data_IF_013805290531
#
_entry.id   IF_013805290531
#
_cell.length_a   1.000
_cell.length_b   1.000
_cell.length_c   1.000
_cell.angle_alpha   90.00
_cell.angle_beta   90.00
_cell.angle_gamma   90.00
#
_symmetry.space_group_name_H-M   'P 1'
#
loop_
_entity.id
_entity.type
_entity.pdbx_description
1 polymer ?
#
# COMPACT_ATOMS: atom_id res chain seq x y z
N UNK A 1 4.28 6.87 36.52
CA UNK A 1 4.09 5.97 34.88
C UNK A 1 3.40 7.13 34.15
N UNK A 2 4.39 7.50 33.11
CA UNK A 2 4.02 8.70 32.20
C UNK A 2 3.12 8.04 30.78
N UNK A 3 1.59 8.27 30.79
CA UNK A 3 0.99 7.91 30.23
C UNK A 3 0.78 9.00 29.40
N UNK A 4 1.54 8.21 27.90
CA UNK A 4 2.21 8.66 26.62
C UNK A 4 0.34 8.95 25.95
N UNK A 5 0.13 10.24 25.89
CA UNK A 5 -1.70 10.64 25.00
C UNK A 5 -1.18 9.97 23.32
N UNK A 6 -1.99 9.14 22.45
CA UNK A 6 -1.74 8.85 21.22
C UNK A 6 -1.70 9.75 20.54
N UNK A 7 -1.00 9.68 19.22
CA UNK A 7 -0.37 10.85 18.76
C UNK A 7 -1.77 11.34 17.71
N UNK A 8 -2.36 11.73 17.75
CA UNK A 8 -3.57 12.48 16.51
C UNK A 8 -3.11 12.60 15.54
N UNK A 9 -3.09 11.82 14.37
CA UNK A 9 -2.83 11.82 12.73
C UNK A 9 -4.22 12.43 12.17
N UNK A 10 -3.83 13.18 10.66
CA UNK A 10 -4.97 13.93 10.31
C UNK A 10 -5.44 12.60 9.69
N UNK A 11 -6.81 12.81 9.94
CA UNK A 11 -7.95 12.40 8.96
C UNK A 11 -7.77 12.66 7.52
N UNK A 12 -8.01 11.69 6.58
CA UNK A 12 -7.95 12.39 5.51
C UNK A 12 -9.94 12.76 4.70
N UNK A 13 -9.14 14.37 4.57
CA UNK A 13 -10.60 15.45 4.63
C UNK A 13 -9.88 16.71 3.37
N UNK A 14 -8.77 17.05 3.16
CA UNK A 14 -8.40 17.48 1.94
C UNK A 14 -9.03 16.98 0.53
N UNK A 15 -9.70 17.92 -0.56
CA UNK A 15 -9.94 17.51 -1.90
C UNK A 15 -8.62 17.75 -2.71
N UNK A 16 -7.44 18.39 -2.29
CA UNK A 16 -6.35 18.95 -2.64
C UNK A 16 -5.33 17.57 -2.67
N UNK A 17 -5.84 16.40 -2.10
CA UNK A 17 -5.68 15.22 -2.01
C UNK A 17 -5.49 14.25 -3.37
N UNK A 18 -6.99 14.31 -3.83
CA UNK A 18 -6.77 13.28 -4.76
C UNK A 18 -6.20 13.17 -6.02
N UNK A 19 -5.72 15.00 -6.21
CA UNK A 19 -4.91 14.82 -7.30
C UNK A 19 -3.56 14.53 -7.42
N UNK A 20 -3.17 14.31 -5.90
CA UNK A 20 -1.65 13.91 -5.37
C UNK A 20 -1.82 12.22 -5.62
N UNK A 21 -2.84 11.97 -5.00
CA UNK A 21 -2.69 10.08 -4.94
C UNK A 21 -2.24 9.35 -6.70
N UNK A 22 -3.37 9.87 -7.53
CA UNK A 22 -2.99 9.35 -8.78
C UNK A 22 -2.02 9.54 -9.54
N UNK A 23 -1.39 10.93 -9.33
CA UNK A 23 0.24 11.46 -9.89
C UNK A 23 1.09 10.58 -9.24
N UNK A 24 0.99 10.15 -7.73
CA UNK A 24 1.99 9.41 -7.20
C UNK A 24 2.16 8.13 -7.76
N UNK A 25 0.50 7.52 -8.10
CA UNK A 25 0.44 5.89 -8.27
C UNK A 25 0.93 5.28 -9.70
N UNK A 26 0.84 7.09 -10.77
CA UNK A 26 1.47 6.86 -11.62
C UNK A 26 2.72 6.97 -12.02
N UNK A 27 3.16 7.72 -11.29
CA UNK A 27 5.42 7.88 -11.20
C UNK A 27 5.20 6.39 -10.86
N UNK A 28 4.95 5.32 -10.29
CA UNK A 28 5.51 3.85 -9.95
C UNK A 28 5.21 2.76 -10.72
N UNK A 29 3.78 3.07 -11.96
CA UNK A 29 3.33 2.07 -12.07
C UNK A 29 3.81 1.81 -13.95
N UNK A 30 4.69 2.10 -14.36
CA UNK A 30 6.00 1.42 -15.10
C UNK A 30 6.67 0.62 -14.72
N UNK A 31 7.08 0.53 -13.22
CA UNK A 31 8.22 -0.06 -12.63
C UNK A 31 7.08 -1.51 -12.51
N UNK A 32 6.60 -1.85 -12.59
CA UNK A 32 5.20 -3.03 -12.17
C UNK A 32 4.37 -3.45 -13.40
N UNK A 33 4.64 -2.65 -14.23
CA UNK A 33 3.65 -3.46 -15.95
C UNK A 33 3.83 -4.81 -15.97
N UNK A 34 4.77 -5.53 -15.68
CA UNK A 34 4.53 -6.77 -15.76
C UNK A 34 5.35 -7.48 -14.66
N UNK A 35 5.05 -8.84 -14.44
CA UNK A 35 6.83 -9.30 -13.46
C UNK A 35 7.59 -9.09 -13.36
N UNK A 36 7.81 -9.84 -15.10
CA UNK A 36 9.81 -9.47 -14.90
C UNK A 36 10.23 -8.42 -15.07
N UNK A 37 9.48 -7.65 -15.16
CA UNK A 37 9.33 -5.64 -14.93
C UNK A 37 9.82 -5.56 -13.42
N UNK A 38 8.43 -5.94 -12.88
CA UNK A 38 8.58 -6.16 -11.21
C UNK A 38 9.52 -6.27 -10.34
N UNK A 39 9.88 -7.71 -10.80
CA UNK A 39 11.25 -8.34 -10.39
C UNK A 39 12.13 -7.73 -10.27
N UNK A 40 12.97 -7.25 -11.42
CA UNK A 40 14.09 -6.20 -11.84
C UNK A 40 14.00 -5.45 -11.40
N UNK A 41 13.20 -4.55 -11.20
CA UNK A 41 13.28 -3.43 -10.37
C UNK A 41 13.36 -3.90 -8.96
N UNK A 42 12.47 -4.32 -8.64
CA UNK A 42 12.99 -4.68 -7.28
C UNK A 42 13.91 -5.14 -6.62
N UNK A 43 14.43 -6.25 -7.28
CA UNK A 43 15.96 -6.74 -7.36
C UNK A 43 17.35 -5.32 -6.97
N UNK A 44 16.90 -4.51 -7.95
CA UNK A 44 17.80 -2.53 -8.46
C UNK A 44 17.70 -2.13 -7.00
N UNK A 45 16.18 -2.35 -6.79
CA UNK A 45 16.00 -1.53 -5.27
C UNK A 45 15.59 -0.55 -5.67
N UNK A 46 14.25 0.19 -4.48
CA UNK A 46 13.48 1.12 -5.01
C UNK A 46 14.53 2.71 -3.95
N UNK A 47 14.39 3.33 -4.21
CA UNK A 47 14.62 4.85 -3.68
C UNK A 47 13.33 4.71 -2.21
N UNK A 48 13.96 4.62 -1.07
CA UNK A 48 13.17 4.79 -0.18
C UNK A 48 12.31 6.01 0.22
N UNK A 49 12.18 7.26 -0.95
CA UNK A 49 10.98 7.85 -1.20
C UNK A 49 9.82 7.00 -1.37
N UNK A 50 10.21 5.97 -1.81
CA UNK A 50 8.37 5.02 -2.73
C UNK A 50 8.13 4.88 -1.39
N UNK A 51 8.46 4.43 -0.17
CA UNK A 51 8.11 3.80 0.84
C UNK A 51 7.32 5.36 1.61
N UNK A 52 7.32 6.36 1.43
CA UNK A 52 6.82 7.66 1.83
C UNK A 52 5.46 8.23 1.27
N UNK A 53 5.77 7.90 -0.52
CA UNK A 53 4.98 8.15 -1.34
C UNK A 53 3.63 6.79 -1.05
N UNK A 54 3.72 5.42 -0.50
CA UNK A 54 2.89 4.92 -0.62
C UNK A 54 2.56 4.88 0.70
N UNK A 55 2.79 5.21 1.71
CA UNK A 55 1.82 6.02 3.31
C UNK A 55 1.10 7.01 2.46
N UNK A 56 1.32 7.99 1.75
CA UNK A 56 0.33 9.03 0.80
C UNK A 56 -0.43 7.94 -0.10
N UNK A 57 -0.12 7.36 -0.77
CA UNK A 57 -1.02 6.87 -1.23
C UNK A 57 -2.41 5.86 -1.07
N UNK A 58 -1.58 5.02 0.03
CA UNK A 58 -2.82 4.14 1.18
C UNK A 58 -3.22 4.82 2.06
N UNK A 59 -2.85 6.19 2.50
CA UNK A 59 -3.66 6.59 3.65
C UNK A 59 -3.28 5.86 5.08
N UNK A 60 -2.19 4.62 4.84
CA UNK A 60 -2.21 4.10 6.64
C UNK A 60 -1.51 5.41 7.17
N UNK A 61 -1.89 4.62 8.60
CA UNK A 61 -1.07 5.38 9.37
C UNK A 61 0.90 4.38 9.52
N UNK A 62 1.42 5.64 10.26
CA UNK A 62 2.88 5.11 10.27
C UNK A 62 2.98 3.37 11.12
N UNK A 63 1.81 3.08 12.10
CA UNK A 63 1.46 1.77 12.59
C UNK A 63 1.17 0.73 11.59
N UNK A 64 0.38 1.23 10.47
CA UNK A 64 0.00 0.29 10.00
C UNK A 64 0.89 -0.11 9.08
N UNK A 65 1.59 1.06 8.07
CA UNK A 65 2.87 0.75 7.37
C UNK A 65 3.88 0.15 8.36
N UNK A 66 4.36 0.23 9.32
CA UNK A 66 4.52 -0.51 10.21
C UNK A 66 4.54 -2.14 10.46
N UNK A 67 3.56 -2.46 10.61
CA UNK A 67 2.79 -3.47 10.50
C UNK A 67 3.29 -4.74 8.93
N UNK A 68 2.73 -3.87 8.24
CA UNK A 68 2.83 -4.38 7.13
C UNK A 68 4.12 -4.41 6.41
N UNK A 69 4.81 -3.63 6.38
CA UNK A 69 6.37 -3.84 5.85
C UNK A 69 7.34 -4.07 7.18
N UNK A 70 7.25 -4.19 8.08
CA UNK A 70 8.32 -4.86 9.26
C UNK A 70 9.17 -3.60 9.01
N UNK A 71 8.96 -2.25 8.86
CA UNK A 71 9.91 -1.22 9.00
C UNK A 71 9.22 -0.03 9.95
N UNK A 72 10.48 0.86 10.34
CA UNK A 72 9.75 1.79 11.06
C UNK A 72 9.88 3.26 9.73
N UNK A 73 8.82 3.61 10.24
CA UNK A 73 8.82 5.41 9.29
C UNK A 73 10.03 6.37 9.41
N UNK A 74 10.55 5.81 10.89
CA UNK A 74 12.11 6.73 10.92
C UNK A 74 12.85 6.33 9.96
N UNK A 75 13.54 4.91 10.01
CA UNK A 75 14.41 4.39 9.43
C UNK A 75 14.12 4.59 8.15
N UNK A 76 12.64 4.67 7.18
CA UNK A 76 12.97 4.93 5.59
C UNK A 76 13.01 6.16 6.26
N UNK A 77 12.58 7.33 6.66
CA UNK A 77 12.97 8.80 6.41
C UNK A 77 14.37 9.07 6.59
N UNK A 78 15.25 8.21 7.60
CA UNK A 78 16.47 8.22 7.82
C UNK A 78 17.46 7.76 5.98
N UNK A 79 16.65 6.84 5.43
CA UNK A 79 17.13 6.41 4.47
C UNK A 79 16.66 7.79 3.25
N UNK A 80 15.88 7.93 3.36
CA UNK A 80 15.41 8.85 2.16
C UNK A 80 16.20 10.30 2.45
N UNK A 81 16.71 10.81 3.77
CA UNK A 81 17.48 12.01 3.72
C UNK A 81 19.15 11.62 2.69
N UNK A 82 19.22 10.19 3.67
CA UNK A 82 20.96 9.62 2.43
C UNK A 82 20.66 9.37 1.43
N UNK A 83 19.59 9.45 0.75
CA UNK A 83 19.20 9.03 -1.16
C UNK A 83 19.51 7.23 -0.98
N UNK A 84 19.17 6.55 0.22
CA UNK A 84 19.67 4.99 -0.09
C UNK A 84 18.23 4.36 -0.12
N UNK A 85 18.79 3.66 -1.17
CA UNK A 85 18.09 2.30 -1.39
C UNK A 85 17.28 1.12 -0.61
N UNK A 86 15.92 0.71 -0.99
CA UNK A 86 15.44 -0.11 -0.03
C UNK A 86 15.89 -2.09 -1.01
N UNK A 87 15.91 -2.89 0.18
CA UNK A 87 16.16 -3.98 -0.14
C UNK A 87 15.41 -4.51 -1.12
N UNK A 88 15.86 -5.45 -1.97
CA UNK A 88 14.83 -6.45 -3.18
C UNK A 88 13.35 -6.99 -2.40
N UNK A 89 13.42 -7.76 -1.11
CA UNK A 89 11.80 -7.99 -0.43
C UNK A 89 11.51 -6.75 -0.51
N UNK A 90 11.98 -5.76 0.53
CA UNK A 90 11.08 -4.89 0.82
C UNK A 90 10.41 -4.00 -0.53
N UNK A 91 11.57 -3.50 -1.51
CA UNK A 91 10.69 -3.22 -2.70
C UNK A 91 10.11 -3.92 -3.47
N UNK A 92 10.21 -5.47 -3.53
CA UNK A 92 8.99 -6.47 -4.17
C UNK A 92 7.60 -5.70 -3.67
N UNK A 93 7.92 -6.23 -2.43
CA UNK A 93 6.41 -5.94 -1.86
C UNK A 93 5.98 -4.82 -1.72
N UNK A 94 6.51 -3.44 -1.65
CA UNK A 94 6.25 -2.31 -1.59
C UNK A 94 5.75 -1.75 -3.13
N UNK A 95 6.37 -2.91 -4.04
CA UNK A 95 5.62 -2.31 -5.54
C UNK A 95 4.35 -3.09 -5.80
N UNK A 96 4.27 -4.47 -5.80
CA UNK A 96 2.90 -5.24 -5.22
C UNK A 96 1.54 -4.46 -4.64
N UNK A 97 2.00 -3.87 -3.51
CA UNK A 97 0.80 -2.75 -3.09
C UNK A 97 0.71 -1.69 -4.07
N UNK A 98 1.69 -1.07 -4.26
CA UNK A 98 1.50 -0.21 -5.16
C UNK A 98 0.26 -0.62 -6.22
N UNK A 99 0.60 -1.76 -7.00
CA UNK A 99 -0.16 -2.45 -7.95
C UNK A 99 -1.35 -2.86 -7.35
N UNK A 100 -1.68 -3.43 -6.14
CA UNK A 100 -3.09 -3.57 -5.70
C UNK A 100 -3.35 -2.01 -5.03
N UNK A 101 -2.87 -1.45 -4.89
CA UNK A 101 -3.56 -0.02 -4.58
C UNK A 101 -3.84 0.63 -6.25
N UNK A 102 -3.36 0.36 -6.99
CA UNK A 102 -4.06 1.02 -8.53
C UNK A 102 -5.30 0.27 -8.57
N UNK A 103 -4.95 -0.73 -8.93
CA UNK A 103 -6.46 -1.44 -8.71
C UNK A 103 -7.61 -1.46 -7.62
N UNK A 104 -7.16 -1.47 -6.66
CA UNK A 104 -8.23 -1.17 -5.70
C UNK A 104 -9.09 0.30 -6.12
N UNK A 105 -7.82 1.33 -6.38
CA UNK A 105 -8.83 2.39 -6.31
C UNK A 105 -9.68 2.58 -8.06
N UNK A 106 -9.34 2.28 -8.83
CA UNK A 106 -10.12 1.66 -10.13
C UNK A 106 -11.47 0.98 -9.51
N UNK A 107 -11.20 -0.02 -8.74
CA UNK A 107 -12.58 -1.06 -8.32
C UNK A 107 -13.84 -0.06 -7.81
N UNK A 108 -13.02 0.92 -6.80
CA UNK A 108 -13.99 1.31 -5.85
C UNK A 108 -14.05 3.00 -6.08
N UNK A 109 -13.39 3.39 -7.11
CA UNK A 109 -13.56 4.88 -7.48
C UNK A 109 -12.38 5.79 -6.73
N UNK A 110 -12.16 5.27 -5.35
CA UNK A 110 -10.97 6.31 -4.69
C UNK A 110 -10.35 5.41 -3.47
N UNK A 111 -9.07 6.13 -3.02
CA UNK A 111 -7.87 5.28 -2.01
C UNK A 111 -8.85 5.50 -0.79
N UNK A 112 -9.67 6.31 -0.61
CA UNK A 112 -10.52 6.37 1.01
C UNK A 112 -11.57 5.10 0.51
N UNK A 113 -12.25 4.88 -0.21
CA UNK A 113 -13.25 3.68 -0.20
C UNK A 113 -12.52 2.37 -0.56
N UNK A 114 -11.38 2.25 -1.28
CA UNK A 114 -11.01 1.13 -1.19
C UNK A 114 -10.13 0.93 0.17
N UNK A 115 -9.14 1.48 0.94
CA UNK A 115 -9.24 1.68 2.14
C UNK A 115 -9.90 1.75 3.50
N UNK A 116 -11.53 1.59 3.22
CA UNK A 116 -12.41 1.38 3.99
C UNK A 116 -12.71 0.29 3.76
N UNK A 117 -12.65 -0.64 2.23
CA UNK A 117 -12.56 -2.06 2.31
C UNK A 117 -11.79 -2.67 2.78
N UNK A 118 -10.67 -2.30 2.57
CA UNK A 118 -9.62 -3.28 3.17
C UNK A 118 -9.69 -3.12 4.68
N UNK A 119 -10.34 -2.42 5.70
CA UNK A 119 -10.55 -2.38 6.74
C UNK A 119 -12.07 -3.11 7.40
N UNK A 120 -12.86 -3.77 6.62
CA UNK A 120 -14.11 -4.08 6.27
C UNK A 120 -14.03 -5.84 5.94
N UNK A 121 -14.12 -6.74 6.97
CA UNK A 121 -14.36 -8.43 6.64
C UNK A 121 -15.17 -8.18 5.22
N UNK A 122 -14.41 -9.51 4.66
CA UNK A 122 -14.36 -9.49 3.23
C UNK A 122 -14.91 -11.04 2.63
N UNK A 123 -15.80 -11.03 2.14
CA UNK A 123 -16.61 -12.61 2.32
C UNK A 123 -15.98 -13.54 1.48
N UNK A 124 -15.32 -13.09 0.27
CA UNK A 124 -14.27 -14.08 -0.46
C UNK A 124 -12.97 -14.08 -0.05
N UNK A 125 -12.59 -13.39 1.17
CA UNK A 125 -11.28 -13.93 1.85
C UNK A 125 -11.82 -14.86 3.27
N UNK A 126 -13.36 -15.16 3.37
CA UNK A 126 -13.56 -16.06 4.58
C UNK A 126 -13.77 -15.13 5.48
N UNK A 127 -14.28 -13.80 5.39
CA UNK A 127 -14.39 -12.99 6.33
C UNK A 127 -13.62 -12.43 7.38
N UNK A 128 -12.22 -12.28 6.35
CA UNK A 128 -10.90 -12.05 6.95
C UNK A 128 -11.56 -10.53 7.06
N UNK A 129 -10.18 -9.98 6.99
CA UNK A 129 -9.73 -7.71 7.50
C UNK A 129 -8.78 -7.86 6.34
N UNK A 130 -8.97 -7.85 5.00
CA UNK A 130 -7.74 -7.80 4.36
C UNK A 130 -6.48 -7.32 4.61
N UNK A 131 -7.17 -5.81 5.52
CA UNK A 131 -5.14 -4.93 5.37
C UNK A 131 -4.37 -6.37 6.79
N UNK A 132 -5.28 -6.83 7.38
CA UNK A 132 -4.81 -8.14 8.19
C UNK A 132 -3.76 -8.94 7.19
N UNK A 133 -3.84 -9.20 6.23
CA UNK A 133 -3.17 -10.05 5.28
C UNK A 133 -2.20 -9.49 4.91
N UNK A 134 -2.12 -8.63 4.50
CA UNK A 134 -1.01 -7.89 3.77
C UNK A 134 0.56 -7.34 4.19
N UNK A 135 0.75 -8.44 5.55
CA UNK A 135 2.16 -8.51 5.98
C UNK A 135 3.03 -10.07 5.32
N UNK A 136 2.18 -10.34 4.51
CA UNK A 136 2.26 -11.66 3.14
C UNK A 136 2.52 -11.60 1.73
N UNK A 137 3.51 -11.67 1.06
CA UNK A 137 2.99 -11.64 -0.32
C UNK A 137 1.88 -12.44 -0.69
N UNK A 138 1.84 -13.67 -0.03
CA UNK A 138 0.36 -14.46 -0.22
C UNK A 138 -0.79 -13.70 0.16
N UNK A 139 -1.11 -13.21 0.92
CA UNK A 139 -2.59 -12.35 1.75
C UNK A 139 -2.27 -11.42 0.61
N UNK A 140 -1.05 -10.29 0.16
CA UNK A 140 -1.47 -9.89 -0.93
C UNK A 140 -2.07 -10.18 -1.96
N UNK A 141 -1.53 -11.06 -2.35
CA UNK A 141 -2.44 -11.95 -3.91
C UNK A 141 -3.70 -12.53 -3.68
N UNK A 142 -4.12 -13.16 -2.76
CA UNK A 142 -5.37 -13.33 -1.98
C UNK A 142 -6.27 -11.88 -2.41
N UNK A 143 -5.83 -10.68 -1.94
CA UNK A 143 -6.80 -9.16 -2.08
C UNK A 143 -6.67 -8.90 -3.98
N UNK A 144 -5.33 -9.37 -4.16
CA UNK A 144 -5.65 -8.76 -5.74
C UNK A 144 -6.70 -9.71 -6.07
N UNK A 145 -7.04 -10.88 -6.47
CA UNK A 145 -7.69 -11.73 -6.43
C UNK A 145 -9.00 -11.99 -6.35
N UNK A 146 -9.35 -11.05 -5.05
CA UNK A 146 -10.58 -10.89 -4.87
C UNK A 146 -11.71 -9.79 -5.35
N UNK A 147 -10.44 -8.19 -5.52
CA UNK A 147 -10.18 -7.39 -6.61
C UNK A 147 -11.08 -7.95 -7.72
N UNK A 148 -10.01 -8.79 -8.59
CA UNK A 148 -11.06 -9.17 -9.62
C UNK A 148 -12.22 -9.88 -9.72
N UNK A 149 -12.39 -10.42 -8.54
CA UNK A 149 -13.64 -11.18 -8.29
C UNK A 149 -15.16 -10.05 -8.67
N UNK A 150 -15.09 -8.85 -7.71
CA UNK A 150 -15.78 -7.87 -7.13
C UNK A 150 -15.69 -7.60 -8.48
N UNK A 151 -14.65 -6.71 -9.36
CA UNK A 151 -14.45 -6.09 -10.45
C UNK A 151 -15.84 -6.97 -11.56
N UNK A 152 -15.76 -7.69 -11.41
CA UNK A 152 -16.61 -9.18 -12.60
C UNK A 152 -17.88 -9.14 -11.82
N UNK A 153 -18.40 -8.52 -10.90
CA UNK A 153 -19.47 -8.99 -10.41
C UNK A 153 -19.60 -10.13 -9.93
N UNK A 154 -18.66 -10.82 -9.50
CA UNK A 154 -19.18 -12.26 -8.53
C UNK A 154 -19.05 -11.82 -6.96
N UNK A 155 -20.28 -11.10 -6.24
CA UNK A 155 -20.49 -10.95 -5.32
C UNK A 155 -20.79 -12.51 -5.02
N UNK A 156 -19.74 -13.22 -4.27
CA UNK A 156 -20.01 -14.81 -3.84
C UNK A 156 -21.03 -14.48 -2.50
#
# INVERSE_FOLDING_TARGET
>A
MKKQKPKKYPILEDLNQYSTVNERVAVYQSLYTNPVMLLSNAKKGLNAKAALDFITVSGFTYDEFQHTFNTTVKTIQNYTVQNLKLDAPLSEKLLKCFELFSKGIEVFGDAKSFYKWLNTPAYGLGNQIPYNLMDTFTGISLIEEELVRIEFGDLA
#
